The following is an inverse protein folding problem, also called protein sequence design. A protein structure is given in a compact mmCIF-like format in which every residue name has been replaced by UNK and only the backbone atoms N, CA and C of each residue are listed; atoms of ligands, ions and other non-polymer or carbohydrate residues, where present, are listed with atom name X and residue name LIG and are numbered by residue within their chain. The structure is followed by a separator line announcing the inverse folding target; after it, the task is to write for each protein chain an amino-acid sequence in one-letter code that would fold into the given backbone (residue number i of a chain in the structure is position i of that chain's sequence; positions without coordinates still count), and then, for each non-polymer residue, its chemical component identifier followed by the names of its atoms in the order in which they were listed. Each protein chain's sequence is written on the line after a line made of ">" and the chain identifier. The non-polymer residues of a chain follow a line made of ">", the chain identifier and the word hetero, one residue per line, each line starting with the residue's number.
data_IF_450243790300
#
_entry.id   IF_450243790300
#
_cell.length_a   1.000
_cell.length_b   1.000
_cell.length_c   1.000
_cell.angle_alpha   90.00
_cell.angle_beta   90.00
_cell.angle_gamma   90.00
#
_symmetry.space_group_name_H-M   'P 1'
#
loop_
_entity.id
_entity.type
_entity.pdbx_description
1 polymer ?
#
# COMPACT_ATOMS: atom_id res chain seq x y z
N UNK A 1 7.75 14.26 2.78
CA UNK A 1 6.56 12.93 2.79
C UNK A 1 6.71 11.83 3.45
N UNK A 2 5.94 10.84 4.06
CA UNK A 2 6.24 9.36 4.17
C UNK A 2 5.14 8.34 3.46
N UNK A 3 5.95 7.28 2.86
CA UNK A 3 4.77 6.36 2.33
C UNK A 3 4.54 6.01 3.08
N UNK A 4 3.24 5.06 2.96
CA UNK A 4 2.36 3.89 3.93
C UNK A 4 2.05 3.02 3.29
N UNK A 5 2.36 1.64 3.38
CA UNK A 5 2.52 0.42 2.48
C UNK A 5 1.74 -0.27 2.83
N UNK A 6 0.22 -1.16 2.44
CA UNK A 6 -0.86 -2.02 2.79
C UNK A 6 -0.15 -3.26 2.66
N UNK A 7 0.20 -4.40 3.31
CA UNK A 7 1.20 -4.88 3.29
C UNK A 7 0.89 -6.26 3.96
N UNK A 8 -0.35 -6.02 4.74
CA UNK A 8 -1.06 -7.50 5.92
C UNK A 8 -1.88 -8.50 5.11
N UNK A 9 -2.22 -8.17 4.31
CA UNK A 9 -3.15 -9.21 3.26
C UNK A 9 -2.89 -10.71 3.12
N UNK A 10 -3.40 -11.69 3.13
CA UNK A 10 -3.03 -13.38 3.23
C UNK A 10 -2.30 -13.88 2.12
N UNK A 11 -3.06 -12.68 0.62
CA UNK A 11 -2.49 -13.19 -0.51
C UNK A 11 -2.92 -14.89 -1.03
N UNK A 12 -4.71 -15.20 -0.74
CA UNK A 12 -4.65 -16.27 -0.60
C UNK A 12 -4.87 -17.23 -1.93
N UNK A 13 -5.19 -16.11 -2.90
CA UNK A 13 -5.63 -16.40 -4.16
C UNK A 13 -4.59 -16.86 -5.36
N UNK A 14 -3.33 -16.41 -4.56
CA UNK A 14 -2.13 -16.65 -5.84
C UNK A 14 -1.54 -17.91 -5.09
N UNK A 15 -2.10 -18.68 -3.94
CA UNK A 15 -1.37 -20.21 -3.62
C UNK A 15 -0.28 -20.37 -3.32
N UNK A 16 0.36 -18.74 -2.66
CA UNK A 16 1.48 -18.30 -2.57
C UNK A 16 2.09 -19.15 -1.07
N UNK A 17 2.82 -19.48 -0.48
CA UNK A 17 3.41 -19.33 1.00
C UNK A 17 4.72 -18.23 0.85
N UNK A 18 4.11 -17.29 0.47
CA UNK A 18 4.63 -15.92 1.23
C UNK A 18 3.60 -14.85 0.72
N UNK A 19 4.22 -13.87 1.17
CA UNK A 19 2.98 -12.10 1.38
C UNK A 19 3.56 -11.58 0.19
N UNK A 20 2.17 -11.69 -0.38
CA UNK A 20 2.16 -11.25 -2.23
C UNK A 20 3.52 -9.75 -2.27
N UNK A 21 3.71 -8.55 -1.23
CA UNK A 21 4.73 -7.65 -1.58
C UNK A 21 5.96 -8.32 -1.29
N UNK A 22 6.02 -9.52 -1.13
CA UNK A 22 7.74 -10.39 -1.33
C UNK A 22 7.53 -11.17 -3.16
N UNK A 23 6.70 -11.22 -3.75
CA UNK A 23 6.43 -11.81 -5.30
C UNK A 23 7.66 -11.28 -5.85
N UNK A 24 8.79 -12.11 -6.52
CA UNK A 24 9.61 -11.90 -7.64
C UNK A 24 8.86 -11.21 -8.66
N UNK A 25 9.17 -10.31 -9.84
CA UNK A 25 8.76 -10.15 -10.78
C UNK A 25 10.39 -9.86 -11.74
N UNK A 26 10.76 -10.73 -12.28
CA UNK A 26 11.74 -10.58 -13.22
C UNK A 26 13.57 -10.46 -12.31
N UNK A 27 13.34 -11.32 -11.00
CA UNK A 27 14.50 -11.20 -10.66
C UNK A 27 14.25 -10.33 -8.95
N UNK A 28 13.26 -9.21 -8.99
CA UNK A 28 13.59 -8.54 -7.47
C UNK A 28 12.12 -8.64 -7.33
N UNK A 29 12.12 -8.28 -5.76
CA UNK A 29 10.40 -8.10 -5.43
C UNK A 29 9.72 -6.95 -5.48
N UNK A 30 8.37 -7.05 -5.09
CA UNK A 30 7.51 -5.98 -5.38
C UNK A 30 7.98 -4.84 -4.13
N UNK A 31 8.31 -5.11 -2.76
CA UNK A 31 8.63 -4.34 -1.69
C UNK A 31 10.12 -3.75 -2.11
N UNK A 32 11.12 -4.75 -2.35
CA UNK A 32 12.24 -3.88 -3.27
C UNK A 32 12.02 -2.70 -4.25
N UNK A 33 10.80 -3.04 -5.52
CA UNK A 33 10.71 -2.12 -6.31
C UNK A 33 9.83 -1.07 -5.64
N UNK A 34 9.33 -0.84 -4.43
CA UNK A 34 8.51 0.01 -3.99
C UNK A 34 9.82 0.92 -3.18
N UNK A 35 10.10 0.15 -2.31
CA UNK A 35 11.18 0.78 -1.78
C UNK A 35 12.37 1.79 -2.94
N UNK A 36 12.60 1.25 -3.52
CA UNK A 36 13.37 2.12 -4.47
C UNK A 36 12.73 3.35 -5.26
N UNK A 37 11.44 2.41 -6.23
CA UNK A 37 10.58 3.95 -6.65
C UNK A 37 10.37 5.17 -5.48
N UNK A 38 10.13 4.82 -4.36
CA UNK A 38 9.91 5.76 -3.27
C UNK A 38 10.99 6.51 -2.96
N UNK A 39 12.30 6.03 -2.78
CA UNK A 39 13.83 6.84 -2.36
C UNK A 39 14.03 7.62 -3.82
N UNK A 40 13.43 7.25 -4.79
CA UNK A 40 13.82 7.75 -6.09
C UNK A 40 13.01 8.59 -6.74
N UNK A 41 11.91 9.03 -5.68
CA UNK A 41 11.11 9.99 -6.31
C UNK A 41 11.11 11.36 -4.66
N UNK A 42 12.45 10.88 -3.61
CA UNK A 42 12.20 11.34 -2.67
C UNK A 42 11.32 11.37 -1.45
N UNK A 43 11.22 10.13 -1.32
CA UNK A 43 9.82 9.53 -0.51
C UNK A 43 10.70 9.56 0.63
N UNK A 44 11.23 10.16 2.17
CA UNK A 44 11.69 10.27 3.14
C UNK A 44 11.67 9.39 3.91
N UNK A 45 10.62 8.64 4.15
CA UNK A 45 10.65 6.90 4.61
C UNK A 45 9.38 6.48 4.27
N UNK A 46 9.65 4.57 5.00
CA UNK A 46 7.94 3.97 4.54
C UNK A 46 7.80 3.55 5.35
N UNK A 47 6.64 3.22 5.88
CA UNK A 47 6.42 2.63 6.89
C UNK A 47 5.14 1.36 6.36
N UNK A 48 5.61 0.13 6.95
CA UNK A 48 4.40 -1.05 6.19
C UNK A 48 3.73 -1.78 7.24
N UNK A 49 2.59 -1.54 6.71
CA UNK A 49 1.86 -2.51 7.90
C UNK A 49 1.50 -4.07 7.02
N UNK A 50 1.75 -4.49 8.37
CA UNK A 50 1.94 -5.98 8.20
C UNK A 50 1.40 -6.71 9.29
N UNK A 51 1.06 -8.49 8.53
CA UNK A 51 0.49 -9.46 9.08
C UNK A 51 0.39 -10.48 8.75
N UNK A 52 -0.13 -11.09 8.16
CA UNK A 52 0.46 -12.64 7.79
C UNK A 52 2.35 -12.24 7.08
N UNK A 53 2.80 -13.56 7.94
CA UNK A 53 3.85 -13.65 7.90
C UNK A 53 4.86 -12.40 7.86
N UNK A 54 4.66 -11.44 8.59
CA UNK A 54 5.35 -10.00 8.70
C UNK A 54 6.70 -10.46 9.01
N UNK A 55 7.21 -11.05 9.50
CA UNK A 55 8.52 -11.75 10.21
C UNK A 55 9.46 -11.97 8.80
N UNK A 56 8.55 -12.47 7.69
CA UNK A 56 9.68 -12.69 6.54
C UNK A 56 9.70 -11.51 5.42
N UNK A 57 8.51 -10.20 5.80
CA UNK A 57 9.21 -9.04 5.61
C UNK A 57 9.68 -8.14 6.14
N UNK A 58 10.25 -8.84 7.34
CA UNK A 58 11.13 -8.12 8.19
C UNK A 58 12.49 -8.23 8.01
N UNK A 59 12.68 -9.67 7.54
CA UNK A 59 13.86 -10.40 6.86
C UNK A 59 13.91 -10.24 5.76
N UNK A 60 13.10 -9.78 4.96
CA UNK A 60 13.45 -9.15 3.41
C UNK A 60 13.90 -7.64 3.95
N UNK A 61 13.19 -7.15 4.06
CA UNK A 61 13.70 -5.17 4.57
C UNK A 61 15.00 -5.42 4.90
N UNK A 62 15.56 -6.42 6.07
CA UNK A 62 16.81 -6.47 6.61
C UNK A 62 17.83 -6.71 5.49
N UNK A 63 17.44 -7.78 4.87
CA UNK A 63 18.38 -8.01 3.59
C UNK A 63 18.65 -7.17 2.86
N UNK A 64 17.19 -6.17 2.32
CA UNK A 64 17.83 -5.30 1.00
C UNK A 64 18.34 -3.76 1.66
N UNK A 65 18.46 -3.66 2.50
CA UNK A 65 19.22 -2.56 2.94
C UNK A 65 18.78 -1.04 2.13
N UNK A 66 17.69 -1.22 2.30
CA UNK A 66 16.54 -0.24 1.68
C UNK A 66 17.05 1.27 1.79
N UNK A 67 17.11 2.13 0.21
CA UNK A 67 17.61 3.31 -0.11
C UNK A 67 16.93 4.28 0.73
N UNK A 68 15.76 3.91 1.66
CA UNK A 68 14.89 4.64 2.62
C UNK A 68 14.62 4.19 3.96
N UNK A 69 14.61 5.11 5.10
CA UNK A 69 14.50 3.91 6.36
C UNK A 69 12.94 3.54 5.93
N UNK A 70 12.72 2.57 6.82
CA UNK A 70 11.94 1.92 6.40
C UNK A 70 11.39 1.26 8.46
N UNK A 71 10.05 0.90 8.52
CA UNK A 71 9.31 0.63 9.65
C UNK A 71 8.67 -0.23 9.67
N UNK A 72 8.01 -1.21 10.35
CA UNK A 72 6.98 -1.85 10.68
C UNK A 72 6.28 -1.90 11.59
N UNK A 73 4.96 -1.79 11.08
CA UNK A 73 3.66 -1.59 12.14
C UNK A 73 2.55 -3.18 12.18
N UNK A 74 3.01 -4.07 13.24
CA UNK A 74 1.52 -5.01 12.99
C UNK A 74 0.28 -4.73 13.10
N UNK A 75 -0.56 -5.16 12.43
CA UNK A 75 -1.81 -5.49 12.15
C UNK A 75 -2.39 -6.71 12.95
N UNK A 76 -2.67 -7.08 14.18
CA UNK A 76 -3.40 -8.14 14.84
C UNK A 76 -4.69 -8.72 14.24
N UNK A 77 -5.21 -7.87 13.59
CA UNK A 77 -6.73 -8.18 12.77
C UNK A 77 -6.53 -7.79 11.37
N UNK A 78 -5.46 -8.79 10.86
CA UNK A 78 -5.14 -9.02 9.29
C UNK A 78 -6.20 -9.26 8.32
N UNK A 79 -6.79 -10.80 9.38
CA UNK A 79 -7.57 -11.80 8.27
C UNK A 79 -9.07 -11.00 8.58
N UNK A 80 -9.46 -9.67 8.95
CA UNK A 80 -10.69 -8.58 8.98
C UNK A 80 -10.34 -7.83 7.51
N UNK A 81 -11.01 -6.67 7.48
CA UNK A 81 -10.68 -6.31 6.10
C UNK A 81 -9.36 -5.50 5.91
N UNK A 82 -9.18 -5.15 4.93
CA UNK A 82 -7.99 -4.21 4.91
C UNK A 82 -7.83 -2.82 6.03
N UNK A 83 -9.44 -2.27 6.10
CA UNK A 83 -9.75 -1.01 6.23
C UNK A 83 -8.48 -1.25 7.84
N UNK A 84 -8.65 -2.39 8.98
CA UNK A 84 -8.07 -2.96 9.64
C UNK A 84 -6.40 -2.33 10.09
N UNK A 85 -5.99 -2.53 8.64
CA UNK A 85 -4.73 -2.21 8.19
C UNK A 85 -4.67 -1.02 8.39
N UNK A 86 -5.21 -0.54 7.82
CA UNK A 86 -5.51 1.69 8.14
C UNK A 86 -5.04 2.10 9.25
N UNK A 87 -6.34 1.44 9.97
CA UNK A 87 -6.19 1.49 11.51
C UNK A 87 -5.04 1.24 12.97
N UNK A 88 -4.74 0.24 12.16
CA UNK A 88 -3.27 -0.53 12.89
C UNK A 88 -2.46 0.66 12.45
N UNK A 89 -2.01 1.40 11.42
CA UNK A 89 -1.14 2.18 10.57
C UNK A 89 -1.64 3.76 11.46
N UNK A 90 -2.54 4.08 12.36
CA UNK A 90 -3.44 5.32 12.37
C UNK A 90 -2.76 6.20 13.12
N UNK A 91 -1.36 5.94 14.09
CA UNK A 91 -0.10 6.71 14.36
C UNK A 91 0.52 7.33 13.21
N UNK A 92 1.11 6.47 12.58
CA UNK A 92 2.12 6.29 11.31
C UNK A 92 1.10 7.60 10.22
N UNK A 93 0.39 7.29 9.95
CA UNK A 93 -0.98 7.96 9.03
C UNK A 93 -0.81 9.76 9.50
N UNK A 94 -1.28 9.52 11.00
CA UNK A 94 -1.84 10.70 11.38
C UNK A 94 -0.38 11.63 11.98
N UNK A 95 0.51 10.90 11.75
CA UNK A 95 1.84 11.75 12.48
C UNK A 95 2.18 13.08 11.78
N UNK A 96 1.58 13.83 10.92
CA UNK A 96 1.74 15.05 10.90
C UNK A 96 2.60 15.25 8.96
N UNK A 97 2.05 16.06 8.56
CA UNK A 97 2.66 16.33 7.73
C UNK A 97 2.04 15.13 6.12
N UNK A 98 1.88 15.59 4.83
CA UNK A 98 1.39 14.74 3.81
C UNK A 98 1.74 13.24 3.73
N UNK A 99 1.22 11.97 3.36
CA UNK A 99 1.49 10.70 3.13
C UNK A 99 0.85 10.29 2.28
N UNK A 100 1.61 9.27 1.35
CA UNK A 100 1.41 8.46 0.54
C UNK A 100 0.53 6.97 1.03
N UNK A 101 -0.64 7.08 0.77
CA UNK A 101 -1.08 5.71 0.83
C UNK A 101 -1.37 4.55 -0.13
N UNK A 102 -0.86 3.61 -0.15
CA UNK A 102 -0.68 2.48 -1.38
C UNK A 102 -0.46 1.13 -1.13
N UNK A 103 -1.51 0.71 -1.38
CA UNK A 103 -1.14 -1.15 -1.93
C UNK A 103 -0.02 -1.47 -2.43
N UNK A 104 0.43 -2.76 -1.84
CA UNK A 104 1.79 -3.21 -1.71
C UNK A 104 1.98 -4.27 -2.77
N UNK A 105 0.74 -4.55 -3.32
CA UNK A 105 0.57 -5.99 -4.27
C UNK A 105 0.76 -5.37 -5.91
N UNK A 106 1.16 -4.41 -6.00
CA UNK A 106 1.33 -3.44 -7.41
C UNK A 106 3.05 -3.31 -8.12
N UNK A 107 2.70 -3.95 -9.30
CA UNK A 107 3.82 -3.88 -10.14
C UNK A 107 3.78 -2.63 -10.91
N UNK A 108 4.53 -1.21 -10.85
CA UNK A 108 3.94 -0.06 -11.44
C UNK A 108 5.47 0.80 -11.97
N UNK A 109 5.30 1.31 -13.28
CA UNK A 109 6.24 2.35 -13.65
C UNK A 109 6.29 3.85 -12.97
N UNK A 110 7.79 4.22 -12.19
CA UNK A 110 7.98 5.02 -11.24
C UNK A 110 7.41 6.70 -11.69
N UNK A 111 7.44 6.84 -13.09
CA UNK A 111 6.09 7.79 -13.59
C UNK A 111 4.82 8.04 -13.41
N UNK A 112 4.23 6.93 -12.96
CA UNK A 112 3.23 6.80 -11.92
C UNK A 112 3.16 7.90 -10.96
N UNK A 113 4.36 7.67 -9.79
CA UNK A 113 4.01 8.14 -8.46
C UNK A 113 4.41 9.70 -8.87
N UNK A 114 5.97 9.78 -9.64
CA UNK A 114 5.37 11.19 -10.08
C UNK A 114 4.62 11.95 -10.45
N UNK A 115 3.77 10.99 -11.69
CA UNK A 115 2.47 12.50 -11.49
C UNK A 115 1.38 12.40 -10.71
N UNK A 116 1.30 11.00 -9.57
CA UNK A 116 0.49 11.38 -8.49
C UNK A 116 1.50 13.00 -7.60
N UNK A 117 2.63 12.84 -7.66
CA UNK A 117 3.36 13.81 -6.54
C UNK A 117 3.34 14.87 -7.37
N UNK A 118 3.34 15.23 -8.68
CA UNK A 118 3.44 16.36 -9.32
C UNK A 118 1.99 16.98 -9.65
N UNK A 119 1.07 16.12 -9.07
CA UNK A 119 -0.53 16.90 -9.23
C UNK A 119 -0.68 17.83 -8.30
N UNK A 120 -1.41 18.91 -9.06
CA UNK A 120 -1.54 20.33 -8.31
C UNK A 120 -2.80 20.36 -7.06
N UNK A 121 -3.26 19.46 -6.59
CA UNK A 121 -4.27 18.80 -5.78
C UNK A 121 -3.17 18.79 -4.65
N UNK A 122 -3.36 19.18 -3.21
CA UNK A 122 -2.88 18.46 -2.29
C UNK A 122 -3.38 16.64 -2.16
N UNK A 123 -4.76 16.33 -2.04
CA UNK A 123 -4.81 15.46 -2.16
C UNK A 123 -5.71 14.11 -3.64
N UNK A 124 -4.97 13.52 -3.81
CA UNK A 124 -4.84 13.39 -5.20
C UNK A 124 -4.89 11.68 -5.11
N UNK A 125 -5.55 10.92 -6.39
CA UNK A 125 -5.14 9.83 -6.23
C UNK A 125 -5.08 9.22 -7.96
N UNK A 126 -4.91 8.29 -8.45
CA UNK A 126 -4.47 7.74 -9.67
C UNK A 126 -5.59 6.77 -10.61
N UNK A 127 -5.67 7.41 -11.68
CA UNK A 127 -6.68 6.81 -12.18
C UNK A 127 -6.06 6.45 -13.73
N UNK A 128 -6.36 5.21 -14.46
CA UNK A 128 -6.42 4.58 -15.45
C UNK A 128 -7.23 4.05 -16.15
N UNK A 129 -7.81 4.41 -17.04
CA UNK A 129 -9.03 4.95 -18.34
C UNK A 129 -9.06 3.62 -19.01
N UNK A 130 -8.20 3.00 -18.90
CA UNK A 130 -8.21 1.36 -19.77
C UNK A 130 -8.97 0.77 -18.08
N UNK A 131 -10.20 -0.03 -18.12
CA UNK A 131 -10.64 -0.97 -16.87
C UNK A 131 -10.70 -1.79 -17.70
N UNK A 132 -9.21 -2.57 -16.81
CA UNK A 132 -9.85 -4.43 -16.98
C UNK A 132 -11.27 -4.89 -16.76
N UNK A 133 -11.25 -5.65 -17.66
CA UNK A 133 -12.74 -6.63 -17.55
C UNK A 133 -12.65 -7.11 -16.71
N UNK A 134 -13.85 -7.34 -15.59
CA UNK A 134 -13.48 -8.08 -14.32
C UNK A 134 -14.41 -7.38 -13.22
N UNK A 135 -14.35 -8.34 -12.08
CA UNK A 135 -15.51 -7.53 -10.78
C UNK A 135 -14.27 -7.23 -9.76
N UNK A 136 -12.97 -7.60 -10.15
CA UNK A 136 -11.90 -7.53 -9.10
C UNK A 136 -11.59 -6.05 -9.45
N UNK A 137 -11.02 -5.21 -10.41
CA UNK A 137 -10.58 -4.26 -10.41
C UNK A 137 -11.83 -2.91 -9.41
N UNK A 138 -10.71 -1.92 -9.07
CA UNK A 138 -11.86 -1.10 -8.13
C UNK A 138 -12.02 0.35 -9.20
N UNK A 139 -13.04 0.53 -9.16
CA UNK A 139 -13.74 1.26 -10.35
C UNK A 139 -13.57 2.70 -9.85
N UNK A 140 -12.97 4.00 -9.79
CA UNK A 140 -12.76 5.21 -9.41
C UNK A 140 -13.56 6.28 -10.92
N UNK A 141 -14.53 6.50 -9.90
CA UNK A 141 -16.14 7.21 -11.45
C UNK A 141 -15.78 8.38 -11.07
N UNK A 142 -16.26 9.22 -12.28
CA UNK A 142 -15.77 10.84 -11.78
C UNK A 142 -17.19 11.43 -12.55
N UNK A 143 -17.19 12.62 -12.16
CA UNK A 143 -18.71 13.30 -12.32
C UNK A 143 -17.83 14.94 -12.64
N UNK A 144 -17.69 15.22 -13.83
CA UNK A 144 -17.53 16.29 -14.15
C UNK A 144 -15.80 16.92 -13.55
N UNK A 145 -15.22 15.74 -13.70
CA UNK A 145 -13.54 15.65 -13.64
C UNK A 145 -13.37 15.55 -12.00
N UNK A 146 -14.67 15.62 -11.09
CA UNK A 146 -14.30 15.27 -9.91
C UNK A 146 -14.59 13.30 -9.15
N UNK A 147 -13.43 13.17 -8.72
CA UNK A 147 -14.31 11.62 -7.82
C UNK A 147 -15.02 11.68 -7.20
N UNK A 148 -16.84 10.60 -7.59
CA UNK A 148 -17.83 10.74 -7.14
C UNK A 148 -17.72 9.03 -6.40
N UNK A 149 -17.19 8.34 -6.92
CA UNK A 149 -17.06 6.58 -6.47
C UNK A 149 -16.01 6.15 -6.25
N UNK A 150 -15.45 5.16 -5.31
CA UNK A 150 -14.46 4.36 -5.60
C UNK A 150 -14.19 2.58 -4.53
N UNK A 151 -15.14 2.01 -5.43
CA UNK A 151 -15.02 0.68 -5.28
C UNK A 151 -15.43 -0.61 -6.47
N UNK A 152 -15.24 -1.72 -6.10
CA UNK A 152 -15.25 -2.98 -6.92
C UNK A 152 -16.34 -2.55 -7.67
N UNK A 153 -17.38 -2.36 -7.11
CA UNK A 153 -19.06 -2.43 -7.70
C UNK A 153 -19.78 -1.00 -7.34
N UNK A 154 -19.97 0.18 -8.35
CA UNK A 154 -19.98 1.33 -7.85
C UNK A 154 -21.57 1.57 -7.61
N UNK A 155 -22.34 2.17 -6.63
CA UNK A 155 -23.61 1.80 -5.96
C UNK A 155 -24.09 2.34 -7.05
N UNK A 156 -25.65 1.46 -6.99
CA UNK A 156 -26.73 1.88 -7.86
C UNK A 156 -27.05 3.23 -7.78
N UNK A 157 -27.00 4.07 -8.82
CA UNK A 157 -27.66 5.41 -8.73
C UNK A 157 -26.74 6.32 -8.81
N UNK A 158 -25.45 6.04 -8.27
CA UNK A 158 -24.18 7.20 -8.71
C UNK A 158 -24.13 7.97 -10.26
N UNK A 159 -24.41 8.74 -10.38
CA UNK A 159 -23.99 9.34 -11.84
C UNK A 159 -22.63 9.72 -12.10
N UNK A 160 -22.26 9.17 -13.22
CA UNK A 160 -20.60 9.65 -13.49
C UNK A 160 -20.39 9.32 -15.10
N UNK A 161 -19.41 10.04 -15.59
CA UNK A 161 -19.42 10.70 -16.75
C UNK A 161 -18.11 9.66 -17.11
N UNK A 162 -17.48 9.62 -16.44
CA UNK A 162 -16.10 8.43 -16.66
C UNK A 162 -16.19 8.05 -15.67
N UNK A 163 -15.57 6.54 -15.83
CA UNK A 163 -14.93 5.36 -15.21
C UNK A 163 -13.96 4.59 -15.75
N UNK A 164 -13.00 4.43 -14.57
CA UNK A 164 -11.74 4.01 -15.02
C UNK A 164 -11.27 3.20 -13.98
N UNK A 165 -10.16 2.15 -13.99
CA UNK A 165 -9.39 1.91 -12.85
C UNK A 165 -8.61 2.77 -11.97
N UNK A 166 -8.84 2.29 -10.34
CA UNK A 166 -8.21 3.02 -9.47
C UNK A 166 -6.77 1.85 -9.18
N UNK A 167 -5.63 2.80 -9.37
CA UNK A 167 -3.85 1.99 -8.80
C UNK A 167 -3.92 1.71 -7.17
N UNK A 168 -4.96 2.28 -6.20
CA UNK A 168 -5.02 2.01 -5.03
C UNK A 168 -3.88 2.69 -4.31
N UNK A 169 -3.16 3.84 -5.13
CA UNK A 169 -2.41 4.78 -4.59
C UNK A 169 -2.78 5.94 -4.53
N UNK A 170 -2.94 6.87 -3.23
CA UNK A 170 -3.31 8.17 -2.76
C UNK A 170 -2.42 9.02 -1.96
N UNK A 171 -1.94 10.32 -2.74
CA UNK A 171 -1.40 11.29 -1.87
C UNK A 171 -2.37 12.24 -1.45
N UNK A 172 -2.22 12.09 0.53
CA UNK A 172 -2.85 12.81 1.03
C UNK A 172 -2.50 13.96 2.13
N UNK A 173 -2.83 15.20 1.72
CA UNK A 173 -2.70 16.20 2.67
C UNK A 173 -2.87 15.27 4.49
N UNK A 174 -1.98 16.50 5.13
CA UNK A 174 -2.19 16.03 6.56
C UNK A 174 -3.65 16.27 7.08
N UNK A 175 -4.78 16.99 6.39
CA UNK A 175 -5.69 16.84 6.88
C UNK A 175 -6.47 15.94 6.15
N UNK A 176 -6.64 15.32 5.12
CA UNK A 176 -6.79 14.35 4.46
C UNK A 176 -6.47 12.77 5.32
N UNK A 177 -5.02 12.83 5.72
CA UNK A 177 -4.57 12.05 6.60
C UNK A 177 -5.49 11.52 7.97
N UNK A 178 -5.32 12.61 8.44
CA UNK A 178 -6.22 12.53 10.08
C UNK A 178 -7.34 11.93 9.63
N UNK A 179 -8.26 12.64 8.74
CA UNK A 179 -9.84 12.20 8.15
C UNK A 179 -9.87 11.03 7.51
N UNK A 180 -9.19 10.22 7.06
CA UNK A 180 -9.37 8.57 6.84
C UNK A 180 -9.07 8.11 8.22
N UNK A 181 -7.97 8.25 9.01
CA UNK A 181 -7.97 7.84 10.02
C UNK A 181 -9.47 7.53 11.06
N UNK A 182 -9.75 8.79 11.40
CA UNK A 182 -10.94 9.10 11.47
C UNK A 182 -12.29 8.09 11.16
N UNK A 183 -12.42 8.45 9.83
CA UNK A 183 -13.35 7.33 9.20
C UNK A 183 -13.03 5.78 9.04
N UNK A 184 -11.82 5.12 9.21
CA UNK A 184 -11.52 3.95 9.67
C UNK A 184 -11.62 3.84 10.96
N UNK A 185 -11.82 4.34 11.86
CA UNK A 185 -12.15 4.87 13.17
C UNK A 185 -13.59 4.09 13.19
N UNK A 186 -14.67 4.85 12.41
CA UNK A 186 -15.67 4.79 12.39
C UNK A 186 -16.14 3.42 11.97
N UNK A 187 -15.61 2.47 10.71
CA UNK A 187 -16.21 1.70 10.36
C UNK A 187 -15.75 0.44 11.57
N UNK A 188 -14.62 0.53 11.97
CA UNK A 188 -14.30 -0.01 13.15
C UNK A 188 -15.75 0.06 14.36
N UNK A 189 -15.86 0.77 14.99
CA UNK A 189 -16.91 1.37 16.03
C UNK A 189 -18.38 0.86 15.68
N UNK A 190 -18.43 0.54 14.56
CA UNK A 190 -19.68 0.05 13.90
C UNK A 190 -19.93 -1.29 13.64
N UNK A 191 -18.52 -1.75 14.07
CA UNK A 191 -18.50 -3.24 13.69
C UNK A 191 -17.83 -3.73 12.02
N UNK A 192 -17.82 -2.68 11.11
CA UNK A 192 -17.85 -2.98 9.67
C UNK A 192 -16.21 -3.18 9.53
N UNK A 193 -15.41 -4.44 10.42
CA UNK A 193 -14.20 -4.67 10.37
C UNK A 193 -13.65 -5.23 8.85
N UNK A 194 -14.76 -6.01 8.27
CA UNK A 194 -14.40 -6.15 6.81
C UNK A 194 -14.46 -6.04 6.19
N UNK A 195 -15.02 -4.05 6.00
CA UNK A 195 -15.04 -3.58 4.82
C UNK A 195 -13.03 -3.65 4.36
N UNK A 196 -13.35 -3.42 2.81
CA UNK A 196 -11.96 -3.08 2.52
C UNK A 196 -11.83 -1.58 2.37
N UNK A 197 -10.20 -1.45 2.67
CA UNK A 197 -9.63 0.35 2.88
C UNK A 197 -10.26 1.15 1.84
N UNK A 198 -10.38 0.79 0.75
CA UNK A 198 -11.43 1.64 -0.17
C UNK A 198 -12.41 2.38 -0.08
N UNK A 199 -13.13 1.80 0.78
CA UNK A 199 -14.65 2.67 1.48
C UNK A 199 -14.47 3.46 2.20
N UNK A 200 -12.90 3.78 2.92
CA UNK A 200 -12.79 4.76 3.46
C UNK A 200 -12.03 5.90 2.41
N UNK A 201 -11.64 5.29 2.23
CA UNK A 201 -10.58 6.46 1.23
C UNK A 201 -12.06 6.86 0.27
N UNK A 202 -13.13 5.93 -0.46
CA UNK A 202 -14.59 6.49 -0.89
C UNK A 202 -14.95 7.61 -0.16
N UNK A 203 -15.06 7.35 1.11
CA UNK A 203 -16.22 8.11 2.04
C UNK A 203 -14.91 9.78 2.11
N UNK A 204 -13.79 10.10 2.14
CA UNK A 204 -12.67 10.69 2.26
C UNK A 204 -13.14 11.56 1.19
N UNK A 205 -12.86 11.37 -0.42
CA UNK A 205 -12.87 11.60 -1.35
C UNK A 205 -14.29 12.77 -1.62
N UNK A 206 -15.84 11.57 -1.01
CA UNK A 206 -16.70 12.75 -0.99
C UNK A 206 -17.15 13.62 -0.05
N UNK A 207 -16.13 13.87 1.03
CA UNK A 207 -16.02 14.58 1.88
C UNK A 207 -15.63 16.24 1.35
N UNK A 208 -14.10 15.90 0.29
CA UNK A 208 -13.32 16.99 0.35
C UNK A 208 -12.86 16.88 -1.29
N UNK A 209 -12.69 17.94 -1.97
CA UNK A 209 -12.03 17.94 -3.11
C UNK A 209 -10.57 17.34 -2.95
N UNK A 210 -10.99 15.69 -4.37
CA UNK A 210 -9.62 15.43 -4.53
C UNK A 210 -9.58 15.42 -6.24
N UNK A 211 -7.77 15.60 -6.51
CA UNK A 211 -7.52 15.23 -7.48
C UNK A 211 -7.39 14.32 -8.45
N UNK A 212 -7.39 13.83 -9.43
CA UNK A 212 -7.26 12.86 -9.74
C UNK A 212 -5.91 13.24 -11.08
N UNK A 213 -5.07 12.11 -11.09
CA UNK A 213 -4.04 12.07 -12.00
C UNK A 213 -4.13 11.14 -12.57
N UNK A 214 -4.46 10.77 -14.18
CA UNK A 214 -4.17 10.18 -14.91
C UNK A 214 -2.96 9.42 -15.49
N UNK A 215 -2.62 8.20 -15.33
CA UNK A 215 -2.32 7.31 -15.63
C UNK A 215 -2.38 6.05 -16.76
N UNK A 216 -3.12 6.33 -17.79
CA UNK A 216 -3.51 5.72 -18.68
C UNK A 216 -1.99 5.49 -19.81
N UNK A 217 -1.77 4.31 -20.20
CA UNK A 217 -0.68 4.25 -21.15
C UNK A 217 0.37 3.81 -20.57
N UNK A 218 0.78 3.92 -18.91
CA UNK A 218 1.72 3.53 -18.87
C UNK A 218 1.53 2.52 -17.51
N UNK A 219 2.76 1.29 -17.94
CA UNK A 219 2.85 0.50 -17.75
C UNK A 219 2.63 -0.07 -15.83
N UNK A 220 1.33 -0.52 -15.58
CA UNK A 220 1.42 -1.29 -14.21
C UNK A 220 0.20 -2.08 -14.22
N UNK A 221 0.22 -2.93 -13.05
CA UNK A 221 -0.43 -4.29 -12.58
C UNK A 221 -0.70 -4.63 -11.43
N UNK A 222 -1.67 -4.77 -10.78
CA UNK A 222 -2.04 -5.52 -9.25
C UNK A 222 -2.30 -6.65 -9.26
N UNK A 223 -1.58 -7.81 -8.75
CA UNK A 223 -1.07 -9.31 -8.45
C UNK A 223 -2.19 -9.92 -7.79
N UNK A 224 -3.08 -10.43 -8.50
CA UNK A 224 -4.16 -11.03 -7.60
C UNK A 224 -3.79 -12.02 -7.51
N UNK A 225 -3.73 -12.85 -8.97
CA UNK A 225 -3.94 -14.17 -9.53
C UNK A 225 -2.62 -14.36 -10.44
N UNK A 226 -1.92 -15.61 -10.40
CA UNK A 226 -1.24 -16.35 -10.94
C UNK A 226 -1.01 -16.16 -12.61
N UNK A 227 -2.34 -15.41 -12.94
CA UNK A 227 -2.13 -15.38 -14.61
C UNK A 227 -1.65 -13.66 -14.44
N UNK A 228 -2.09 -12.83 -13.09
CA UNK A 228 -1.29 -11.59 -12.86
C UNK A 228 0.02 -11.64 -13.22
N UNK A 229 0.90 -12.19 -12.36
CA UNK A 229 2.26 -12.39 -12.15
C UNK A 229 3.05 -12.72 -13.30
N UNK A 230 2.11 -14.08 -14.09
CA UNK A 230 2.83 -13.87 -15.50
C UNK A 230 2.46 -12.75 -16.86
N UNK A 231 1.63 -12.28 -16.42
CA UNK A 231 1.28 -10.86 -17.27
C UNK A 231 2.08 -10.10 -16.60
N UNK A 232 3.02 -9.94 -15.65
CA UNK A 232 3.35 -8.98 -14.79
C UNK A 232 5.00 -8.41 -15.52
N UNK A 233 5.27 -10.15 -15.59
CA UNK A 233 6.70 -10.68 -15.90
C UNK A 233 6.94 -10.25 -17.61
N UNK A 234 5.88 -10.90 -17.90
CA UNK A 234 5.90 -11.07 -19.99
C UNK A 234 5.55 -9.39 -20.13
N UNK A 235 4.29 -8.89 -19.83
CA UNK A 235 3.86 -7.60 -20.82
C UNK A 235 4.31 -6.31 -19.56
N UNK A 236 4.27 -6.29 -18.36
CA UNK A 236 4.44 -5.05 -17.28
C UNK A 236 5.70 -4.63 -17.29
N UNK A 237 6.72 -5.25 -16.72
CA UNK A 237 8.70 -5.67 -16.87
C UNK A 237 9.00 -4.98 -18.00
N UNK A 238 8.71 -5.71 -19.23
CA UNK A 238 9.76 -5.16 -19.88
C UNK A 238 9.67 -3.42 -21.07
N UNK A 239 8.25 -3.06 -20.12
CA UNK A 239 7.98 -1.59 -20.20
C UNK A 239 7.99 -0.52 -18.90
N UNK A 240 8.43 -1.06 -17.98
CA UNK A 240 8.74 -0.43 -16.89
C UNK A 240 10.39 0.80 -16.92
N UNK A 241 10.32 1.72 -16.78
CA UNK A 241 11.09 2.12 -16.72
C UNK A 241 12.48 2.14 -15.47
N UNK A 242 13.62 1.78 -16.11
CA UNK A 242 14.25 1.28 -14.88
C UNK A 242 14.53 2.54 -13.78
N UNK A 243 15.06 2.18 -12.24
CA UNK A 243 14.90 2.14 -11.44
C UNK A 243 16.61 2.14 -10.84
N UNK A 244 17.34 3.23 -11.09
CA UNK A 244 19.00 2.46 -10.39
C UNK A 244 18.73 2.62 -9.44
N UNK A 245 19.70 1.05 -8.67
CA UNK A 245 19.86 1.13 -7.66
C UNK A 245 21.09 1.98 -7.05
N UNK A 246 20.85 3.13 -6.11
CA UNK A 246 22.01 3.84 -5.66
C UNK A 246 22.57 2.81 -4.79
N UNK A 247 24.07 2.86 -4.82
CA UNK A 247 25.33 2.12 -3.97
C UNK A 247 24.68 2.13 -2.78
N UNK A 248 24.94 0.64 -2.31
CA UNK A 248 24.82 0.57 -0.74
C UNK A 248 25.22 0.80 0.22
N UNK A 249 24.76 1.89 1.00
CA UNK A 249 25.50 2.51 1.96
C UNK A 249 24.63 2.25 3.21
N UNK A 250 25.69 1.00 3.69
CA UNK A 250 25.43 0.65 5.09
C UNK A 250 25.83 1.16 6.28
N UNK A 251 24.08 1.80 6.66
CA UNK A 251 24.04 2.92 7.60
C UNK A 251 23.50 1.92 9.05
N UNK A 252 23.60 2.25 9.99
CA UNK A 252 23.70 1.17 11.23
C UNK A 252 22.12 1.44 11.20
N UNK A 253 21.45 0.62 11.96
CA UNK A 253 20.26 0.43 12.34
C UNK A 253 19.93 0.92 13.94
N UNK A 254 19.04 1.54 14.06
CA UNK A 254 18.71 2.36 15.39
C UNK A 254 17.72 1.55 15.90
N UNK A 255 17.44 0.59 16.58
CA UNK A 255 16.18 0.27 17.12
C UNK A 255 15.70 1.64 18.30
N UNK A 256 14.52 2.43 17.68
CA UNK A 256 14.04 3.10 19.15
C UNK A 256 13.60 2.41 20.29
N UNK A 257 14.24 2.44 21.39
CA UNK A 257 13.67 1.91 22.84
C UNK A 257 12.22 3.14 23.00
N UNK A 258 11.38 2.29 23.05
CA UNK A 258 10.08 2.93 23.81
C UNK A 258 10.35 2.56 25.39
N UNK A 259 10.46 3.21 25.65
CA UNK A 259 10.56 3.59 27.72
C UNK A 259 9.68 2.81 28.16
N UNK A 260 10.20 1.69 29.04
CA UNK A 260 9.74 1.38 30.23
C UNK A 260 8.39 0.09 30.16
N UNK A 261 8.45 -1.33 29.94
CA UNK A 261 7.81 -2.14 31.14
C UNK A 261 9.18 -3.39 31.11
N UNK A 262 9.18 -3.68 32.58
CA UNK A 262 10.04 -5.00 32.69
C UNK A 262 9.34 -6.20 32.35
N UNK A 263 9.95 -7.12 31.71
CA UNK A 263 10.00 -8.79 31.93
C UNK A 263 11.53 -9.36 31.49
N UNK A 264 11.90 -9.32 32.99
CA UNK A 264 12.64 -10.40 33.10
C UNK A 264 11.64 -11.73 33.86
N UNK A 265 12.57 -12.66 33.23
CA UNK A 265 11.98 -13.81 33.67
C UNK A 265 11.30 -14.72 32.27
N UNK A 266 12.33 -15.20 31.51
CA UNK A 266 12.04 -17.01 31.64
C UNK A 266 13.21 -17.20 30.48
N UNK A 267 14.58 -17.16 31.16
CA UNK A 267 15.91 -18.02 30.85
C UNK A 267 15.42 -19.30 31.54
N UNK A 268 14.93 -20.45 30.86
CA UNK A 268 15.10 -21.66 31.60
C UNK A 268 15.78 -22.65 30.09
N UNK A 269 16.81 -23.53 30.69
CA UNK A 269 17.38 -23.91 29.51
C UNK A 269 16.85 -25.58 28.81
N UNK A 270 17.02 -25.25 27.46
CA UNK A 270 16.38 -26.12 26.98
C UNK A 270 17.23 -27.45 26.48
N UNK A 271 16.41 -28.51 27.18
CA UNK A 271 16.84 -30.02 27.05
C UNK A 271 15.83 -30.44 26.18
N UNK A 272 16.83 -31.56 25.10
CA UNK A 272 16.03 -32.09 23.83
C UNK A 272 15.82 -33.28 24.87
N UNK A 273 13.87 -34.11 24.81
CA UNK A 273 13.79 -35.53 24.86
C UNK A 273 14.16 -35.98 23.39
N UNK A 274 14.81 -37.16 23.37
CA UNK A 274 14.34 -38.36 22.31
C UNK A 274 13.72 -38.88 22.67
N UNK A 275 12.93 -39.72 21.56
CA UNK A 275 11.94 -41.14 21.78
C UNK A 275 10.80 -40.63 21.24
#
# INVERSE_FOLDING_TARGET
>A
MRAVLLAAGLGSRLGLDRPKVLLEVGGRTLLERHLHCLAACGVAEAVIGVGHQGERIAAAVARLSPPLPVRLVANPDYRDGSITTVWALRREIAAGGPVLLMDADVLYDRRLLDRLLQAPQADCCLLDRELEAGEEPVKLCLRGGRPVELRKRPEPGVRYDLCGESVGFFRLSEAAARRLVEIAGGYLARGARHAPHEEAVRDLLRERPFGVAEVTGLPWIEIDFPEDAARAERQVLPRLVAVERPPVNRTRLGWGRGEGELLDDLQGPFIPEEE
#
